data_IF_525497607309
#
_entry.id   IF_525497607309
#
_cell.length_a   1.000
_cell.length_b   1.000
_cell.length_c   1.000
_cell.angle_alpha   90.00
_cell.angle_beta   90.00
_cell.angle_gamma   90.00
#
_symmetry.space_group_name_H-M   'P 1'
#
loop_
_entity.id
_entity.type
_entity.pdbx_description
1 polymer ?
#
# COMPACT_ATOMS: atom_id res chain seq x y z
N UNK A 1 -33.00 -38.70 33.62
CA UNK A 1 -33.73 -37.60 34.51
C UNK A 1 -33.54 -36.38 33.79
N UNK A 2 -33.86 -35.79 32.69
CA UNK A 2 -33.84 -34.74 31.81
C UNK A 2 -33.09 -33.86 30.83
N UNK A 3 -33.17 -34.69 29.61
CA UNK A 3 -32.75 -34.24 28.57
C UNK A 3 -33.33 -32.74 28.55
N UNK A 4 -32.78 -31.90 27.49
CA UNK A 4 -33.57 -30.34 27.09
C UNK A 4 -33.56 -30.49 26.30
N UNK A 5 -33.71 -30.84 24.97
CA UNK A 5 -33.78 -30.33 23.27
C UNK A 5 -34.32 -29.01 22.83
N UNK A 6 -33.22 -28.35 22.46
CA UNK A 6 -33.44 -27.01 21.36
C UNK A 6 -34.71 -27.61 20.17
N UNK A 7 -35.33 -26.81 19.91
CA UNK A 7 -36.30 -27.03 18.74
C UNK A 7 -35.81 -25.72 17.71
N UNK A 8 -36.15 -26.49 16.45
CA UNK A 8 -35.68 -25.70 15.31
C UNK A 8 -36.47 -24.53 15.16
N UNK A 9 -36.30 -23.54 14.78
CA UNK A 9 -37.67 -22.56 14.02
C UNK A 9 -37.07 -22.73 12.55
N UNK A 10 -38.17 -23.94 11.74
CA UNK A 10 -38.53 -23.70 10.37
C UNK A 10 -39.36 -22.38 10.24
N UNK A 11 -39.09 -21.38 9.06
CA UNK A 11 -40.11 -20.34 8.53
C UNK A 11 -39.66 -20.53 6.51
N UNK A 12 -40.58 -21.16 6.05
CA UNK A 12 -41.62 -21.69 5.02
C UNK A 12 -41.94 -20.13 4.66
N UNK A 13 -41.38 -19.99 3.25
CA UNK A 13 -41.89 -19.20 2.11
C UNK A 13 -41.31 -19.02 0.68
N UNK A 14 -41.88 -20.18 0.28
CA UNK A 14 -41.78 -20.48 -1.06
C UNK A 14 -43.44 -20.05 -1.85
N UNK A 15 -43.27 -18.86 -2.35
CA UNK A 15 -44.68 -18.79 -3.32
C UNK A 15 -44.22 -18.01 -4.59
N UNK A 16 -44.07 -19.44 -5.99
CA UNK A 16 -44.18 -19.52 -7.23
C UNK A 16 -45.75 -18.75 -7.85
N UNK A 17 -45.35 -17.57 -8.61
CA UNK A 17 -46.64 -17.62 -9.46
C UNK A 17 -46.05 -17.01 -10.87
N UNK A 18 -46.58 -18.07 -11.61
CA UNK A 18 -45.88 -18.19 -12.97
C UNK A 18 -47.39 -17.80 -13.52
N UNK A 19 -46.66 -17.19 -15.09
CA UNK A 19 -47.59 -17.29 -16.18
C UNK A 19 -48.28 -15.90 -16.58
N UNK A 20 -48.24 -15.21 -18.08
CA UNK A 20 -48.32 -14.46 -19.10
C UNK A 20 -47.56 -14.70 -19.97
N UNK A 21 -47.71 -15.62 -20.72
CA UNK A 21 -47.05 -15.98 -22.19
C UNK A 21 -48.35 -15.30 -23.09
N UNK A 22 -47.66 -15.37 -24.60
CA UNK A 22 -48.37 -14.54 -25.92
C UNK A 22 -49.04 -13.64 -25.75
N UNK A 23 -48.23 -12.33 -26.18
CA UNK A 23 -48.15 -11.57 -27.55
C UNK A 23 -47.47 -11.60 -28.17
N UNK A 24 -47.47 -12.23 -29.77
CA UNK A 24 -47.17 -12.73 -30.82
C UNK A 24 -47.65 -10.85 -31.67
N UNK A 25 -46.93 -10.39 -31.97
CA UNK A 25 -47.03 -9.17 -32.66
C UNK A 25 -45.80 -8.75 -33.17
N UNK A 26 -45.24 -8.98 -34.34
CA UNK A 26 -44.56 -8.53 -35.37
C UNK A 26 -44.68 -7.51 -35.41
N UNK A 27 -43.63 -6.20 -35.82
CA UNK A 27 -43.29 -4.84 -35.79
C UNK A 27 -42.29 -5.02 -35.37
N UNK A 28 -42.02 -5.08 -37.03
CA UNK A 28 -39.97 -5.04 -37.21
C UNK A 28 -40.13 -3.28 -38.08
N UNK A 29 -40.34 -2.56 -36.90
CA UNK A 29 -39.64 -1.15 -37.60
C UNK A 29 -38.34 -0.94 -37.01
N UNK A 30 -37.48 -0.41 -38.46
CA UNK A 30 -36.10 -0.22 -38.62
C UNK A 30 -36.12 0.98 -38.02
N UNK A 31 -35.76 1.52 -36.61
CA UNK A 31 -35.71 2.43 -36.39
C UNK A 31 -34.35 2.85 -36.54
N UNK A 32 -33.85 3.78 -37.34
CA UNK A 32 -32.81 4.50 -38.08
C UNK A 32 -31.94 5.38 -36.88
N UNK A 33 -31.23 4.12 -36.17
CA UNK A 33 -30.61 5.13 -34.97
C UNK A 33 -29.79 5.71 -35.28
N UNK A 34 -30.41 7.46 -35.30
CA UNK A 34 -29.52 8.61 -35.05
C UNK A 34 -28.40 8.14 -34.51
N UNK A 35 -27.01 8.74 -34.65
CA UNK A 35 -26.03 8.24 -33.47
C UNK A 35 -26.39 10.21 -32.58
N UNK A 36 -26.50 9.52 -31.22
CA UNK A 36 -26.71 10.75 -30.51
C UNK A 36 -25.23 11.85 -31.12
N UNK A 37 -26.11 12.82 -30.42
CA UNK A 37 -25.11 14.74 -30.97
C UNK A 37 -23.84 14.26 -30.10
N UNK A 38 -22.50 14.20 -29.93
CA UNK A 38 -21.90 13.85 -29.28
C UNK A 38 -21.86 14.97 -27.82
N UNK A 39 -22.21 14.01 -26.57
CA UNK A 39 -21.83 14.89 -25.39
C UNK A 39 -20.53 15.69 -25.29
N UNK A 40 -20.69 16.95 -25.74
CA UNK A 40 -19.99 17.81 -25.14
C UNK A 40 -19.59 17.97 -23.57
N UNK A 41 -18.84 17.46 -23.05
CA UNK A 41 -17.97 17.38 -21.79
C UNK A 41 -17.29 18.25 -21.61
N UNK A 42 -18.66 19.73 -21.30
CA UNK A 42 -18.30 20.60 -20.12
C UNK A 42 -16.61 20.27 -19.54
N UNK A 43 -15.67 20.58 -19.86
CA UNK A 43 -14.74 20.78 -18.90
C UNK A 43 -15.01 20.97 -17.24
N UNK A 44 -15.38 20.57 -16.43
CA UNK A 44 -14.95 20.87 -15.41
C UNK A 44 -14.47 21.46 -14.89
N UNK A 45 -14.24 23.06 -14.27
CA UNK A 45 -13.75 24.40 -13.83
C UNK A 45 -12.51 23.48 -13.06
N UNK A 46 -11.29 24.05 -13.41
CA UNK A 46 -10.24 23.37 -12.38
C UNK A 46 -10.46 23.51 -10.89
N UNK A 47 -10.77 22.69 -10.13
CA UNK A 47 -11.34 22.89 -8.65
C UNK A 47 -10.04 23.54 -8.00
N UNK A 48 -10.19 24.35 -6.86
CA UNK A 48 -9.38 25.40 -6.17
C UNK A 48 -7.79 24.35 -5.76
N UNK A 49 -6.64 25.12 -6.46
CA UNK A 49 -5.59 24.40 -6.56
C UNK A 49 -5.13 23.98 -5.13
N UNK A 50 -5.33 22.68 -4.57
CA UNK A 50 -4.85 22.22 -3.40
C UNK A 50 -3.98 22.81 -3.18
N UNK A 51 -4.10 23.53 -1.66
CA UNK A 51 -2.78 24.00 -1.07
C UNK A 51 -1.70 23.12 -0.91
N UNK A 52 -0.22 23.33 -1.21
CA UNK A 52 0.85 22.54 -0.95
C UNK A 52 1.23 21.79 0.47
N UNK A 53 0.46 23.04 1.27
CA UNK A 53 1.19 22.84 2.68
C UNK A 53 -0.01 22.03 3.43
N UNK A 54 -1.09 21.83 3.09
CA UNK A 54 -1.77 21.05 3.96
C UNK A 54 -1.34 19.69 3.72
N UNK A 55 -1.37 19.11 4.69
CA UNK A 55 -0.93 17.37 5.65
C UNK A 55 -2.11 16.41 5.68
N UNK A 56 -3.34 17.15 5.13
CA UNK A 56 -4.47 15.76 5.55
C UNK A 56 -5.25 16.25 4.33
N UNK A 57 -5.90 14.68 4.07
CA UNK A 57 -7.30 15.21 3.01
C UNK A 57 -8.53 15.62 4.06
N UNK A 58 -9.72 15.40 3.65
CA UNK A 58 -10.83 15.71 4.09
C UNK A 58 -11.86 14.72 5.10
N UNK A 59 -11.00 13.19 4.88
CA UNK A 59 -11.12 12.72 5.87
C UNK A 59 -10.22 12.02 6.71
N UNK A 60 -9.07 12.99 6.75
CA UNK A 60 -8.03 13.39 8.05
C UNK A 60 -6.76 12.44 7.43
N UNK A 61 -6.84 11.38 6.57
CA UNK A 61 -5.14 11.09 5.97
C UNK A 61 -4.51 11.96 5.54
N UNK A 62 -3.07 11.25 5.63
CA UNK A 62 -2.07 11.79 5.05
C UNK A 62 -2.32 12.29 3.26
N UNK A 63 -1.97 13.19 2.91
CA UNK A 63 -1.44 13.49 1.92
C UNK A 63 -0.66 13.05 1.27
N UNK A 64 -0.33 12.44 0.40
CA UNK A 64 1.38 12.32 -0.31
C UNK A 64 1.68 13.49 -0.98
N UNK A 65 3.19 13.15 -1.24
CA UNK A 65 4.10 14.06 -1.46
C UNK A 65 4.42 13.54 -2.32
N UNK A 66 5.18 14.40 -3.38
CA UNK A 66 6.03 14.48 -4.76
C UNK A 66 7.41 13.24 -4.74
N UNK A 67 7.83 13.04 -2.86
CA UNK A 67 9.09 12.41 -2.78
C UNK A 67 8.62 10.84 -2.59
N UNK A 68 9.51 10.38 -3.61
CA UNK A 68 9.29 8.68 -3.06
C UNK A 68 10.66 8.06 -3.33
N UNK A 69 10.99 7.22 -2.20
CA UNK A 69 11.85 5.92 -1.95
C UNK A 69 11.73 5.11 -2.12
N UNK A 70 12.63 4.54 -3.26
CA UNK A 70 12.38 3.10 -3.56
C UNK A 70 11.38 2.46 -3.88
N UNK A 71 10.32 3.78 -4.50
CA UNK A 71 9.14 3.03 -5.13
C UNK A 71 7.94 3.21 -3.73
N UNK A 72 8.27 3.80 -2.86
CA UNK A 72 7.46 3.99 -1.54
C UNK A 72 7.06 5.52 -1.52
N UNK A 73 5.59 6.30 -1.55
CA UNK A 73 5.86 7.40 -2.25
C UNK A 73 5.40 8.06 -0.46
N UNK A 74 6.01 9.06 -0.07
CA UNK A 74 5.99 9.66 1.74
C UNK A 74 4.93 10.45 1.27
N UNK A 75 4.02 10.75 2.70
CA UNK A 75 3.13 11.60 2.99
C UNK A 75 3.83 12.68 2.79
N UNK A 76 2.95 14.15 2.95
CA UNK A 76 3.29 15.08 3.27
C UNK A 76 3.87 15.52 4.74
N UNK A 77 4.84 16.14 5.46
CA UNK A 77 5.41 16.82 6.60
C UNK A 77 6.03 15.91 6.91
N UNK A 78 6.99 15.25 5.72
CA UNK A 78 8.09 14.74 6.36
C UNK A 78 9.67 15.69 5.64
N UNK A 79 10.13 16.18 6.79
CA UNK A 79 11.37 16.66 6.56
C UNK A 79 13.03 15.76 6.52
N UNK A 80 13.31 15.62 5.42
CA UNK A 80 14.20 14.58 4.84
C UNK A 80 15.78 15.26 5.94
N UNK A 81 16.34 14.45 6.72
CA UNK A 81 17.54 15.26 7.84
C UNK A 81 18.65 14.57 7.36
N UNK A 82 18.47 13.36 7.03
CA UNK A 82 19.92 12.83 6.63
C UNK A 82 19.90 11.38 5.50
N UNK A 83 20.69 11.66 4.43
CA UNK A 83 20.48 10.49 3.60
C UNK A 83 22.16 10.26 3.46
N UNK A 84 22.13 8.68 3.70
CA UNK A 84 23.56 8.52 3.56
C UNK A 84 23.51 6.86 2.60
N UNK A 85 24.02 7.12 1.93
CA UNK A 85 24.15 6.08 0.67
C UNK A 85 22.65 4.98 0.38
N UNK A 86 22.11 4.46 1.24
CA UNK A 86 20.96 3.83 0.81
C UNK A 86 19.77 3.78 2.34
N UNK A 87 20.37 4.89 3.07
CA UNK A 87 19.32 5.21 4.22
C UNK A 87 19.07 6.72 4.00
N UNK A 88 17.58 6.92 4.07
CA UNK A 88 16.87 7.94 4.64
C UNK A 88 16.24 8.34 5.39
N UNK A 89 16.84 9.19 6.01
CA UNK A 89 16.16 9.33 7.42
C UNK A 89 15.47 10.75 7.65
N UNK A 90 14.33 10.70 7.64
CA UNK A 90 13.00 11.83 7.98
C UNK A 90 12.55 12.21 9.34
N UNK A 91 12.62 13.56 9.84
CA UNK A 91 11.60 13.72 10.52
C UNK A 91 10.14 14.44 10.20
N UNK A 92 9.11 13.95 11.86
CA UNK A 92 7.67 14.68 11.27
C UNK A 92 7.24 14.46 12.63
N UNK A 93 6.02 15.92 12.50
CA UNK A 93 5.18 16.22 13.80
C UNK A 93 3.57 15.70 13.89
N UNK A 94 3.94 14.57 12.36
CA UNK A 94 2.58 13.97 12.25
C UNK A 94 2.29 13.16 13.67
N UNK A 95 0.99 13.20 13.93
CA UNK A 95 1.43 12.48 15.03
C UNK A 95 1.29 10.18 14.23
N UNK A 96 1.97 9.86 15.28
CA UNK A 96 2.88 8.77 15.37
C UNK A 96 1.16 7.42 14.48
N UNK A 97 0.37 7.96 15.12
CA UNK A 97 -0.57 6.63 14.62
C UNK A 97 -1.01 6.96 13.26
N UNK A 98 -1.33 8.03 13.08
CA UNK A 98 -1.34 8.57 11.15
C UNK A 98 -0.06 8.10 10.45
N UNK A 99 0.76 8.13 10.99
CA UNK A 99 1.92 7.64 10.14
C UNK A 99 1.91 6.16 10.26
N UNK A 100 1.67 5.12 11.32
CA UNK A 100 1.58 3.83 10.63
C UNK A 100 0.59 3.53 10.11
N UNK A 101 -0.71 4.50 10.09
CA UNK A 101 -1.83 4.19 9.45
C UNK A 101 -1.56 4.03 8.21
N UNK A 102 -0.68 5.24 7.37
CA UNK A 102 -0.34 5.40 6.07
C UNK A 102 0.46 4.52 5.17
N UNK A 103 1.86 3.97 6.42
CA UNK A 103 2.49 3.03 5.82
C UNK A 103 1.69 1.42 5.78
N UNK A 104 0.84 1.43 7.25
CA UNK A 104 0.49 -0.36 7.14
C UNK A 104 -0.13 -0.93 5.85
N UNK A 105 -1.37 -0.03 4.83
CA UNK A 105 -1.53 -0.87 3.91
C UNK A 105 -0.65 -0.71 2.72
N UNK A 106 0.72 0.44 2.70
CA UNK A 106 1.53 0.47 1.43
C UNK A 106 2.21 -0.38 1.69
N UNK A 107 2.45 -1.08 2.73
CA UNK A 107 4.29 -1.73 2.79
C UNK A 107 3.21 -3.21 2.89
N UNK A 108 4.04 -4.52 1.96
CA UNK A 108 3.20 -5.72 2.48
C UNK A 108 5.05 -6.43 3.00
N UNK A 109 4.75 -7.26 4.09
CA UNK A 109 5.74 -7.74 5.18
C UNK A 109 5.28 -8.50 5.55
N UNK A 110 6.18 -9.71 6.21
CA UNK A 110 5.92 -11.03 6.99
C UNK A 110 6.50 -10.74 8.43
N UNK A 111 6.90 -8.90 8.63
CA UNK A 111 7.38 -9.52 10.10
C UNK A 111 7.39 -7.51 10.63
N UNK A 112 6.69 -7.61 11.29
CA UNK A 112 6.24 -6.01 12.07
C UNK A 112 7.21 -6.28 13.82
N UNK A 113 8.18 -5.52 13.60
CA UNK A 113 8.92 -5.46 15.14
C UNK A 113 8.19 -3.78 16.00
N UNK A 114 7.48 -4.30 17.01
CA UNK A 114 6.49 -3.24 17.69
C UNK A 114 7.76 -3.07 18.88
N UNK A 115 7.58 -1.55 18.85
CA UNK A 115 8.43 -1.26 20.07
C UNK A 115 8.43 0.07 20.75
N UNK A 116 7.38 -0.33 22.09
CA UNK A 116 6.35 1.03 22.66
C UNK A 116 5.72 1.39 21.62
N UNK A 117 5.60 2.77 21.01
CA UNK A 117 4.75 3.84 19.75
C UNK A 117 5.73 2.76 18.74
N UNK A 118 6.31 2.94 18.43
CA UNK A 118 7.23 2.88 17.65
C UNK A 118 7.19 1.34 16.89
N UNK A 119 7.44 1.07 15.44
CA UNK A 119 7.59 -0.10 14.97
C UNK A 119 8.01 -0.03 13.56
N UNK A 120 8.77 -1.23 13.77
CA UNK A 120 9.91 -1.81 12.43
C UNK A 120 9.05 -2.61 11.40
N UNK A 121 8.69 -2.37 10.35
CA UNK A 121 8.51 -2.86 9.18
C UNK A 121 9.85 -3.95 8.49
N UNK A 122 9.85 -4.71 8.41
CA UNK A 122 11.47 -5.69 8.08
C UNK A 122 11.14 -6.20 6.57
N UNK A 123 11.66 -6.21 5.57
CA UNK A 123 12.15 -6.59 4.05
C UNK A 123 10.74 -6.22 3.32
N UNK A 124 10.12 -4.83 4.10
CA UNK A 124 8.65 -4.92 3.63
C UNK A 124 9.09 -4.10 2.00
N UNK A 125 7.97 -4.73 1.10
CA UNK A 125 7.86 -4.30 -0.44
C UNK A 125 6.56 -3.37 -0.31
N UNK A 126 7.19 -2.04 -1.30
CA UNK A 126 6.11 -0.76 -1.49
C UNK A 126 4.83 -1.67 -1.73
N UNK A 127 3.80 -1.49 -1.87
CA UNK A 127 2.26 -2.37 -2.42
C UNK A 127 2.30 -2.10 -3.93
N UNK A 128 2.93 -0.46 -4.19
CA UNK A 128 2.65 0.36 -5.36
C UNK A 128 4.07 0.39 -6.51
N UNK A 129 5.23 -0.51 -5.82
CA UNK A 129 6.63 -0.38 -6.89
C UNK A 129 6.39 -1.14 -8.02
N UNK A 130 6.74 -0.32 -8.72
CA UNK A 130 6.84 -0.56 -10.38
C UNK A 130 8.27 -0.87 -10.48
N UNK A 131 8.52 -1.98 -11.40
CA UNK A 131 9.67 -2.28 -12.04
C UNK A 131 10.27 -3.21 -10.71
N UNK A 132 11.59 -2.43 -10.48
CA UNK A 132 12.56 -3.68 -9.50
C UNK A 132 12.27 -3.42 -8.17
N UNK A 133 11.91 -5.17 -7.76
CA UNK A 133 11.25 -4.54 -5.99
C UNK A 133 12.94 -4.27 -5.30
N UNK A 134 12.33 -3.46 -4.59
CA UNK A 134 13.71 -3.35 -3.68
C UNK A 134 13.09 -3.53 -2.09
N UNK A 135 13.39 -4.54 -1.63
CA UNK A 135 12.78 -4.71 0.19
C UNK A 135 13.35 -3.93 0.52
N UNK A 136 12.49 -2.66 1.64
CA UNK A 136 12.75 -2.10 2.61
C UNK A 136 12.57 -2.11 3.94
N UNK A 137 13.65 -2.18 5.12
CA UNK A 137 13.35 -1.64 6.54
C UNK A 137 13.23 -0.30 6.45
N UNK A 138 11.78 0.06 7.05
CA UNK A 138 10.96 1.04 7.54
C UNK A 138 10.71 1.38 8.98
N UNK A 139 11.70 1.75 10.00
CA UNK A 139 11.52 2.17 11.13
C UNK A 139 10.53 3.53 11.22
N UNK A 140 9.59 3.23 11.98
CA UNK A 140 9.34 4.71 13.04
C UNK A 140 9.32 4.47 14.38
N UNK A 141 10.21 5.81 14.42
CA UNK A 141 10.25 5.84 16.40
C UNK A 141 9.78 7.19 16.89
N UNK A 142 9.80 7.38 17.98
CA UNK A 142 9.27 8.56 18.50
C UNK A 142 10.57 9.10 19.08
N UNK A 143 11.14 10.36 18.67
CA UNK A 143 11.97 11.05 19.33
C UNK A 143 11.61 11.84 20.29
N UNK A 144 11.09 11.90 20.33
CA UNK A 144 10.02 13.04 21.57
C UNK A 144 8.67 13.02 21.70
N UNK A 145 7.72 14.15 22.38
CA UNK A 145 6.76 13.96 22.43
C UNK A 145 5.85 14.41 21.60
N UNK A 146 6.38 15.19 20.23
CA UNK A 146 5.85 15.70 19.39
C UNK A 146 6.44 15.37 17.88
N UNK A 147 7.19 15.01 18.15
CA UNK A 147 8.42 14.63 16.13
C UNK A 147 8.33 12.78 16.50
N UNK A 148 8.59 12.56 15.56
CA UNK A 148 8.63 11.13 14.90
C UNK A 148 9.86 11.01 14.10
N UNK A 149 10.68 9.99 14.08
CA UNK A 149 11.61 9.54 13.40
C UNK A 149 11.42 8.47 12.28
N UNK A 150 11.11 8.83 11.05
CA UNK A 150 11.31 7.65 9.90
C UNK A 150 12.36 7.55 9.45
N UNK A 151 12.70 6.29 9.38
CA UNK A 151 14.03 5.62 8.65
C UNK A 151 13.84 5.13 7.32
N UNK A 152 14.07 4.79 6.57
CA UNK A 152 14.17 4.01 5.41
C UNK A 152 15.24 3.66 4.77
N UNK A 153 15.65 2.30 4.97
CA UNK A 153 16.94 1.49 4.71
C UNK A 153 16.55 0.90 3.60
N UNK A 154 16.68 1.06 2.56
CA UNK A 154 17.02 -0.54 1.32
C UNK A 154 18.00 -1.24 1.79
N UNK A 155 17.60 -2.64 1.39
CA UNK A 155 17.82 -3.82 0.99
C UNK A 155 18.56 -4.14 -0.33
N UNK A 156 19.86 -4.98 -0.10
CA UNK A 156 20.60 -5.38 -0.94
C UNK A 156 19.41 -6.21 -1.49
N UNK A 157 18.99 -6.70 -3.09
CA UNK A 157 19.00 -7.71 -3.56
C UNK A 157 19.79 -8.66 -3.35
N UNK A 158 19.11 -10.33 -2.83
CA UNK A 158 20.17 -11.04 -2.80
C UNK A 158 20.68 -11.05 -4.30
N UNK A 159 22.08 -11.64 -3.81
CA UNK A 159 22.57 -11.70 -5.60
C UNK A 159 22.14 -12.96 -6.24
N UNK A 160 21.53 -13.14 -7.52
CA UNK A 160 20.74 -13.80 -8.75
C UNK A 160 21.77 -15.30 -8.86
N UNK A 161 22.87 -15.21 -8.31
CA UNK A 161 24.11 -16.25 -8.31
C UNK A 161 24.96 -16.02 -6.93
N UNK A 162 24.19 -16.79 -5.84
CA UNK A 162 24.96 -16.69 -4.50
C UNK A 162 26.56 -17.59 -4.85
N UNK A 163 27.74 -17.55 -4.63
CA UNK A 163 28.83 -18.80 -4.27
C UNK A 163 28.82 -19.59 -3.88
N UNK A 164 28.96 -20.81 -4.50
CA UNK A 164 29.26 -22.01 -3.84
C UNK A 164 29.96 -21.85 -2.38
N UNK A 165 29.45 -22.94 -1.53
CA UNK A 165 30.67 -22.75 -0.45
C UNK A 165 32.07 -22.91 -0.75
N UNK A 166 32.41 -23.88 -1.42
CA UNK A 166 33.60 -24.12 -2.25
C UNK A 166 34.18 -23.24 -2.83
N UNK A 167 33.39 -22.36 -3.81
CA UNK A 167 33.91 -21.42 -4.20
C UNK A 167 34.21 -20.32 -3.00
N UNK A 168 33.66 -20.10 -2.80
CA UNK A 168 34.16 -19.07 -1.10
C UNK A 168 35.10 -19.49 -0.18
N UNK A 169 34.85 -20.47 0.34
CA UNK A 169 36.46 -21.06 0.87
C UNK A 169 37.48 -21.54 0.12
N UNK A 170 37.64 -21.67 -1.56
CA UNK A 170 38.78 -21.26 -2.35
C UNK A 170 38.96 -20.00 -2.51
N UNK A 171 38.28 -19.26 -2.52
CA UNK A 171 38.72 -17.31 -2.49
C UNK A 171 39.30 -16.87 -1.14
N UNK A 172 39.00 -17.48 -0.29
CA UNK A 172 39.33 -17.05 0.82
C UNK A 172 40.71 -17.70 1.79
N UNK A 173 40.71 -19.05 0.94
CA UNK A 173 42.43 -19.28 1.08
C UNK A 173 43.66 -18.82 0.23
N UNK A 174 42.85 -18.37 -0.91
CA UNK A 174 43.32 -17.70 -2.18
C UNK A 174 44.24 -16.00 -2.08
N UNK A 175 43.25 -15.49 -1.01
CA UNK A 175 43.68 -13.45 -0.70
C UNK A 175 44.41 -13.60 0.72
N UNK A 176 44.42 -15.20 1.57
CA UNK A 176 45.50 -15.18 3.21
C UNK A 176 47.33 -14.47 1.89
N UNK A 177 47.64 -15.08 1.46
CA UNK A 177 48.99 -14.64 0.73
C UNK A 177 49.30 -13.28 0.76
N UNK A 178 48.83 -11.98 0.97
CA UNK A 178 49.02 -11.14 -0.34
C UNK A 178 49.18 -9.84 1.09
N UNK A 179 48.94 -10.18 2.73
CA UNK A 179 48.94 -9.64 4.05
C UNK A 179 50.26 -9.71 4.64
N UNK A 180 51.79 -10.32 4.23
CA UNK A 180 52.97 -10.45 4.72
C UNK A 180 54.09 -9.62 4.04
#
# INVERSE_FOLDING_TARGET
MRERSIPAVAFLGLAVFALFALFTGACEEEVEVRPPPPVVMEAQPPGPAANPNTLYDEEGNLLESDVVVAGLRLPRGFELTAEVDRRHVYDSHVPIEKIHRYFGPRLITGQVDRHGDGATFREAVPREARGGIVKLDVSITPRNRTTTRIEIRELLPEPANPLSEDEIIRRWAAEEPLLD
#
